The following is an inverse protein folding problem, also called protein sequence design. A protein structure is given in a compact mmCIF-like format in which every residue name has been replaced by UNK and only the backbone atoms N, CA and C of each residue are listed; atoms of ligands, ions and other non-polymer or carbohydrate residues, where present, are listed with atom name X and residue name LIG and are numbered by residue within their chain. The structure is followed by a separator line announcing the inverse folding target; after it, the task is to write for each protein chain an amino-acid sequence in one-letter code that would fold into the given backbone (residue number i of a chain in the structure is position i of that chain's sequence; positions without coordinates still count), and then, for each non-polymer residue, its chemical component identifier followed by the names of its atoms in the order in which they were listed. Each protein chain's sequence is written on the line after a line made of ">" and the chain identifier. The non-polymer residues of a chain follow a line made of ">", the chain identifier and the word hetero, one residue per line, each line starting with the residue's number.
data_IF_176645515506
#
_entry.id   IF_176645515506
#
_cell.length_a   1.000
_cell.length_b   1.000
_cell.length_c   1.000
_cell.angle_alpha   90.00
_cell.angle_beta   90.00
_cell.angle_gamma   90.00
#
_symmetry.space_group_name_H-M   'P 1'
#
loop_
_entity.id
_entity.type
_entity.pdbx_description
1 polymer ?
#
# COMPACT_ATOMS: atom_id res chain seq x y z
N UNK A 1 -20.01 2.23 -34.84
CA UNK A 1 -19.42 0.49 -35.12
C UNK A 1 -20.87 0.25 -36.25
N UNK A 2 -22.45 0.55 -35.91
CA UNK A 2 -22.47 -0.01 -37.09
C UNK A 2 -22.85 0.41 -38.39
N UNK A 3 -22.55 1.96 -38.38
CA UNK A 3 -22.00 2.26 -39.90
C UNK A 3 -21.26 1.84 -40.80
N UNK A 4 -20.40 1.38 -40.19
CA UNK A 4 -19.17 1.05 -40.65
C UNK A 4 -19.52 -0.93 -41.43
N UNK A 5 -20.71 -1.43 -40.12
CA UNK A 5 -21.01 -2.56 -40.26
C UNK A 5 -21.99 -2.67 -41.39
N UNK A 6 -22.51 -1.55 -41.32
CA UNK A 6 -23.61 -0.77 -42.68
C UNK A 6 -22.99 -0.80 -44.25
N UNK A 7 -22.08 0.03 -44.11
CA UNK A 7 -20.59 -0.02 -45.02
C UNK A 7 -20.39 -1.50 -45.78
N UNK A 8 -19.95 -2.01 -44.79
CA UNK A 8 -19.37 -3.33 -45.47
C UNK A 8 -20.86 -4.80 -45.60
N UNK A 9 -21.48 -4.01 -45.39
CA UNK A 9 -23.22 -5.54 -45.70
C UNK A 9 -23.37 -4.65 -46.93
N UNK A 10 -23.41 -3.36 -47.35
CA UNK A 10 -23.27 -3.18 -48.69
C UNK A 10 -22.76 -3.28 -49.83
N UNK A 11 -21.21 -3.53 -49.04
CA UNK A 11 -20.25 -3.84 -50.08
C UNK A 11 -20.10 -4.98 -50.45
N UNK A 12 -20.63 -6.47 -49.98
CA UNK A 12 -21.27 -7.54 -49.88
C UNK A 12 -22.64 -7.44 -50.87
N UNK A 13 -23.19 -7.15 -51.24
CA UNK A 13 -24.10 -6.62 -52.53
C UNK A 13 -25.29 -6.65 -51.45
N UNK A 14 -25.45 -7.16 -49.82
CA UNK A 14 -26.82 -7.76 -49.18
C UNK A 14 -28.04 -5.89 -49.53
N UNK A 15 -29.61 -6.99 -50.00
CA UNK A 15 -30.38 -5.93 -50.23
C UNK A 15 -30.52 -4.80 -49.18
N UNK A 16 -30.91 -3.58 -49.07
CA UNK A 16 -31.05 -2.26 -48.08
C UNK A 16 -31.96 -2.86 -46.64
N UNK A 17 -33.23 -3.79 -47.53
CA UNK A 17 -33.81 -4.68 -46.07
C UNK A 17 -33.40 -5.52 -45.36
N UNK A 18 -32.67 -6.91 -45.99
CA UNK A 18 -31.85 -7.50 -45.05
C UNK A 18 -30.53 -6.76 -44.38
N UNK A 19 -30.18 -5.71 -44.97
CA UNK A 19 -29.00 -5.05 -43.70
C UNK A 19 -29.83 -4.50 -42.93
N UNK A 20 -30.71 -4.02 -42.92
CA UNK A 20 -31.53 -3.18 -41.53
C UNK A 20 -32.04 -4.21 -41.01
N UNK A 21 -32.55 -5.48 -41.05
CA UNK A 21 -32.64 -6.69 -40.61
C UNK A 21 -31.61 -7.33 -39.75
N UNK A 22 -30.35 -7.91 -39.96
CA UNK A 22 -29.01 -7.36 -39.46
C UNK A 22 -28.78 -6.59 -38.66
N UNK A 23 -28.83 -5.34 -38.90
CA UNK A 23 -28.72 -4.68 -37.73
C UNK A 23 -29.33 -4.26 -36.88
N UNK A 24 -30.60 -4.55 -37.08
CA UNK A 24 -31.29 -4.70 -35.97
C UNK A 24 -31.58 -5.61 -34.73
N UNK A 25 -31.13 -7.20 -35.55
CA UNK A 25 -30.75 -8.34 -34.77
C UNK A 25 -29.53 -7.77 -33.84
N UNK A 26 -28.33 -7.49 -34.61
CA UNK A 26 -27.38 -7.38 -34.28
C UNK A 26 -27.12 -6.11 -33.19
N UNK A 27 -28.21 -5.22 -33.23
CA UNK A 27 -28.51 -3.83 -32.27
C UNK A 27 -29.31 -4.27 -31.08
N UNK A 28 -30.45 -5.07 -31.07
CA UNK A 28 -31.21 -5.78 -30.30
C UNK A 28 -30.72 -6.59 -29.58
N UNK A 29 -29.67 -7.73 -29.88
CA UNK A 29 -28.53 -8.27 -29.09
C UNK A 29 -27.52 -7.84 -28.58
N UNK A 30 -27.39 -6.78 -28.64
CA UNK A 30 -26.22 -6.00 -27.69
C UNK A 30 -26.51 -6.14 -26.34
N UNK A 31 -26.33 -6.53 -25.09
CA UNK A 31 -26.50 -6.24 -24.45
C UNK A 31 -26.08 -5.07 -23.78
N UNK A 32 -25.14 -4.59 -24.13
CA UNK A 32 -24.51 -3.65 -23.19
C UNK A 32 -25.51 -1.99 -23.88
N UNK A 33 -25.53 -2.27 -25.06
CA UNK A 33 -26.53 -1.09 -25.62
C UNK A 33 -27.65 -0.96 -25.11
N UNK A 34 -28.61 -2.66 -25.34
CA UNK A 34 -30.10 -2.25 -24.57
C UNK A 34 -29.86 -2.47 -22.84
N UNK A 35 -28.55 -2.51 -22.18
CA UNK A 35 -28.64 -1.89 -20.54
C UNK A 35 -28.48 -0.50 -20.75
N UNK A 36 -27.66 0.23 -21.34
CA UNK A 36 -27.81 1.47 -21.50
C UNK A 36 -28.47 2.77 -22.02
N UNK A 37 -29.44 1.95 -23.21
CA UNK A 37 -30.57 2.47 -24.15
C UNK A 37 -31.76 3.02 -23.07
N UNK A 38 -32.78 3.52 -23.95
CA UNK A 38 -33.39 4.16 -23.27
C UNK A 38 -34.93 3.14 -22.84
N UNK A 39 -35.32 3.04 -21.32
CA UNK A 39 -36.17 1.68 -20.76
C UNK A 39 -34.70 0.59 -20.13
N UNK A 40 -33.64 0.74 -20.53
CA UNK A 40 -32.74 -0.08 -19.84
C UNK A 40 -32.15 -0.04 -18.49
N UNK A 41 -32.00 -1.38 -17.64
CA UNK A 41 -31.61 -0.75 -16.03
C UNK A 41 -30.02 -0.32 -16.35
N UNK A 42 -29.56 0.44 -16.81
CA UNK A 42 -27.97 0.91 -16.49
C UNK A 42 -27.99 2.24 -17.44
N UNK A 43 -29.06 2.88 -18.15
CA UNK A 43 -28.95 3.93 -18.45
C UNK A 43 -28.75 5.13 -18.06
N UNK A 44 -28.53 5.31 -16.53
CA UNK A 44 -28.10 6.61 -15.95
C UNK A 44 -27.60 5.96 -14.45
N UNK A 45 -26.58 7.17 -14.22
CA UNK A 45 -25.83 6.75 -12.77
C UNK A 45 -26.35 6.50 -11.70
N UNK A 46 -27.61 7.06 -11.53
CA UNK A 46 -28.40 6.63 -10.59
C UNK A 46 -28.95 5.05 -11.02
N UNK A 47 -29.44 5.49 -12.00
CA UNK A 47 -29.94 3.23 -12.30
C UNK A 47 -28.75 2.08 -11.98
N UNK A 48 -27.40 2.69 -12.81
CA UNK A 48 -26.51 1.71 -12.31
C UNK A 48 -25.81 1.56 -11.44
N UNK A 49 -26.03 2.77 -10.42
CA UNK A 49 -25.38 2.35 -8.86
C UNK A 49 -26.77 1.67 -8.00
N UNK A 50 -27.91 1.60 -8.04
CA UNK A 50 -28.89 1.21 -7.54
C UNK A 50 -28.88 -0.52 -8.51
N UNK A 51 -28.85 -0.87 -9.95
CA UNK A 51 -28.31 -1.79 -10.22
C UNK A 51 -27.35 -3.08 -9.46
N UNK A 52 -26.11 -2.01 -9.03
CA UNK A 52 -24.63 -2.36 -8.36
C UNK A 52 -25.24 -2.91 -6.80
N UNK A 53 -25.98 -1.71 -6.12
CA UNK A 53 -26.28 -1.92 -5.06
C UNK A 53 -27.21 -3.49 -4.93
N UNK A 54 -27.93 -3.85 -5.80
CA UNK A 54 -28.97 -4.44 -5.68
C UNK A 54 -28.30 -6.40 -6.22
N UNK A 55 -27.15 -6.04 -7.06
CA UNK A 55 -26.61 -6.97 -8.00
C UNK A 55 -25.31 -7.56 -7.26
N UNK A 56 -24.52 -6.87 -6.36
CA UNK A 56 -23.26 -6.90 -6.08
C UNK A 56 -23.71 -7.10 -4.36
N UNK A 57 -22.75 -7.55 -3.92
CA UNK A 57 -22.53 -7.70 -2.47
C UNK A 57 -22.13 -6.17 -2.04
N UNK A 58 -23.10 -5.27 -2.07
CA UNK A 58 -22.85 -4.34 -1.66
C UNK A 58 -23.17 -3.95 0.27
N UNK A 59 -22.32 -3.04 0.99
CA UNK A 59 -22.62 -3.07 2.30
C UNK A 59 -23.04 -1.74 1.90
N UNK A 60 -23.95 -1.07 2.46
CA UNK A 60 -24.14 0.22 2.50
C UNK A 60 -23.25 1.09 4.14
N UNK A 61 -23.34 2.03 3.90
CA UNK A 61 -22.44 2.84 4.95
C UNK A 61 -24.10 3.18 5.86
N UNK A 62 -23.58 3.38 7.35
CA UNK A 62 -24.35 3.76 8.16
C UNK A 62 -24.21 4.96 8.52
N UNK A 63 -24.62 5.64 8.76
CA UNK A 63 -25.15 7.71 8.96
C UNK A 63 -24.90 6.94 10.97
N UNK A 64 -23.94 7.57 11.41
CA UNK A 64 -24.21 8.11 12.99
C UNK A 64 -23.95 9.13 13.48
N UNK A 65 -24.68 9.97 14.17
CA UNK A 65 -25.14 11.10 14.71
C UNK A 65 -23.48 11.93 16.06
N UNK A 66 -22.75 12.50 15.58
CA UNK A 66 -21.41 12.30 16.28
C UNK A 66 -21.88 13.97 16.58
N UNK A 67 -22.97 14.53 17.44
CA UNK A 67 -23.28 15.63 18.29
C UNK A 67 -23.76 16.60 16.94
N UNK A 68 -24.06 17.99 17.65
CA UNK A 68 -24.34 19.32 17.01
C UNK A 68 -23.36 20.22 16.92
N UNK A 69 -22.72 21.17 16.16
CA UNK A 69 -21.68 21.99 16.13
C UNK A 69 -22.25 23.41 16.72
N UNK A 70 -21.40 23.37 17.81
CA UNK A 70 -22.26 24.38 19.02
C UNK A 70 -22.37 26.03 18.47
N UNK A 71 -21.77 26.01 17.28
CA UNK A 71 -21.97 27.89 16.39
C UNK A 71 -22.90 27.19 15.35
N UNK A 72 -22.94 26.55 14.79
CA UNK A 72 -23.72 26.07 13.34
C UNK A 72 -25.25 25.59 13.92
N UNK A 73 -25.73 24.55 14.90
CA UNK A 73 -26.42 24.31 15.32
C UNK A 73 -26.78 22.98 14.18
N UNK A 74 -25.66 22.84 13.44
CA UNK A 74 -25.54 21.77 12.10
C UNK A 74 -25.40 20.44 12.99
N UNK A 75 -26.41 18.90 12.65
CA UNK A 75 -25.60 18.21 13.42
C UNK A 75 -24.41 17.22 12.04
N UNK A 76 -23.52 16.96 13.22
CA UNK A 76 -22.05 16.28 12.53
C UNK A 76 -22.19 14.72 12.46
N UNK A 77 -22.63 14.25 11.08
CA UNK A 77 -22.87 12.78 11.32
C UNK A 77 -21.06 12.62 10.64
N UNK A 78 -21.16 11.59 11.17
CA UNK A 78 -19.84 10.18 10.53
C UNK A 78 -20.68 9.55 9.84
N UNK A 79 -19.97 8.46 8.90
CA UNK A 79 -20.53 6.74 8.34
C UNK A 79 -19.34 5.66 8.79
N UNK A 80 -20.25 4.92 9.00
CA UNK A 80 -19.12 3.71 9.50
C UNK A 80 -20.11 2.87 8.10
N UNK A 81 -18.54 1.84 7.93
CA UNK A 81 -19.63 0.22 6.94
C UNK A 81 -19.18 -1.04 8.12
N UNK A 82 -20.64 -1.83 8.32
CA UNK A 82 -20.27 -2.84 9.29
C UNK A 82 -19.32 -3.47 8.61
N UNK A 83 -18.41 -4.01 10.15
CA UNK A 83 -17.31 -5.02 9.53
C UNK A 83 -17.41 -6.14 9.33
N UNK A 84 -19.14 -6.64 10.03
CA UNK A 84 -19.02 -7.69 10.34
C UNK A 84 -19.82 -8.78 8.39
N UNK A 85 -21.02 -7.26 8.49
CA UNK A 85 -21.63 -7.63 6.78
C UNK A 85 -20.60 -7.59 5.79
N UNK A 86 -19.51 -6.70 5.59
CA UNK A 86 -18.38 -6.54 5.04
C UNK A 86 -17.75 -8.09 4.83
N UNK A 87 -17.38 -8.91 6.10
CA UNK A 87 -16.54 -10.25 6.60
C UNK A 87 -17.61 -10.98 5.86
N UNK A 88 -18.26 -10.80 5.91
CA UNK A 88 -19.73 -11.92 5.43
C UNK A 88 -19.79 -12.45 3.77
N UNK A 89 -19.55 -11.23 3.22
CA UNK A 89 -19.44 -10.69 1.57
C UNK A 89 -18.14 -10.99 1.07
N UNK A 90 -17.10 -10.87 1.86
CA UNK A 90 -15.73 -11.35 1.20
C UNK A 90 -15.21 -12.17 1.25
N UNK A 91 -15.63 -13.60 2.06
CA UNK A 91 -14.53 -14.45 2.27
C UNK A 91 -15.23 -15.56 2.48
N UNK A 92 -15.61 -16.24 1.94
CA UNK A 92 -15.49 -17.85 2.13
C UNK A 92 -14.88 -18.25 3.53
N UNK A 93 -15.69 -18.34 4.72
CA UNK A 93 -15.13 -18.79 6.27
C UNK A 93 -14.17 -20.13 5.87
N UNK A 94 -14.07 -21.36 4.69
CA UNK A 94 -13.37 -22.11 5.27
C UNK A 94 -11.66 -21.43 4.29
N UNK A 95 -11.64 -20.53 3.69
CA UNK A 95 -10.36 -19.86 3.43
C UNK A 95 -9.66 -19.12 4.58
N UNK A 96 -11.04 -18.23 4.85
CA UNK A 96 -10.44 -17.49 6.16
C UNK A 96 -9.43 -18.70 7.14
N UNK A 97 -10.27 -19.77 7.71
CA UNK A 97 -9.86 -20.33 8.71
C UNK A 97 -8.73 -21.38 8.10
N UNK A 98 -8.15 -21.72 6.88
CA UNK A 98 -6.99 -22.29 6.34
C UNK A 98 -5.98 -21.64 6.40
N UNK A 99 -6.10 -20.07 6.01
CA UNK A 99 -5.17 -18.63 5.82
C UNK A 99 -4.49 -18.25 7.39
N UNK A 100 -5.36 -18.70 8.15
CA UNK A 100 -5.37 -18.05 9.49
C UNK A 100 -3.46 -18.19 10.13
N UNK A 101 -2.61 -17.50 10.36
CA UNK A 101 -1.65 -17.46 10.75
C UNK A 101 -1.56 -18.39 11.82
N UNK A 102 -1.14 -19.41 12.28
CA UNK A 102 -0.64 -20.37 13.38
C UNK A 102 0.64 -20.33 14.10
N UNK A 103 1.06 -20.26 15.33
CA UNK A 103 2.45 -20.20 15.69
C UNK A 103 3.33 -20.94 15.36
N UNK A 104 4.70 -20.24 14.47
CA UNK A 104 6.15 -21.18 14.06
C UNK A 104 6.24 -22.03 15.04
N UNK A 105 6.80 -23.14 14.81
CA UNK A 105 7.33 -24.57 16.47
C UNK A 105 8.75 -24.51 15.60
N UNK A 106 9.50 -23.92 14.73
CA UNK A 106 10.84 -24.23 14.49
C UNK A 106 12.03 -23.00 14.86
N UNK A 107 11.71 -22.20 16.21
CA UNK A 107 12.52 -20.81 16.58
C UNK A 107 12.45 -19.41 15.63
N UNK A 108 11.64 -19.68 14.54
CA UNK A 108 11.43 -18.13 13.93
C UNK A 108 10.46 -17.67 14.07
N UNK A 109 9.98 -16.33 14.31
CA UNK A 109 8.93 -15.51 14.34
C UNK A 109 8.64 -15.65 12.62
N UNK A 110 7.49 -15.38 12.33
CA UNK A 110 6.82 -14.93 11.13
C UNK A 110 5.71 -14.04 11.33
N UNK A 111 4.92 -14.39 12.48
CA UNK A 111 3.93 -13.15 12.54
C UNK A 111 3.40 -13.23 13.56
N UNK A 112 2.07 -11.92 13.41
CA UNK A 112 1.98 -11.61 15.05
C UNK A 112 1.51 -12.70 15.98
N UNK A 113 1.32 -13.51 15.79
CA UNK A 113 0.79 -14.70 16.53
C UNK A 113 2.50 -15.23 17.08
N UNK A 114 3.53 -15.23 16.64
CA UNK A 114 4.52 -15.73 17.40
C UNK A 114 5.48 -14.70 17.98
N UNK A 115 4.75 -13.65 18.22
CA UNK A 115 4.82 -12.66 18.96
C UNK A 115 4.26 -13.10 20.84
N UNK A 116 4.80 -12.07 21.47
CA UNK A 116 4.97 -12.07 23.00
C UNK A 116 4.12 -11.61 23.18
N UNK A 117 3.00 -10.60 22.62
CA UNK A 117 1.89 -9.68 23.41
C UNK A 117 0.69 -10.74 22.87
N UNK A 118 1.22 -11.64 21.94
CA UNK A 118 -0.73 -12.45 21.64
C UNK A 118 -0.23 -13.37 22.38
N UNK A 119 0.80 -14.01 22.60
CA UNK A 119 0.97 -15.45 23.21
C UNK A 119 0.23 -14.86 25.31
N UNK A 120 0.29 -14.08 25.38
CA UNK A 120 0.32 -13.37 26.55
C UNK A 120 -1.40 -13.15 26.82
N UNK A 121 -1.82 -12.30 25.41
CA UNK A 121 -3.07 -12.09 25.61
C UNK A 121 -3.91 -12.89 25.95
N UNK A 122 -4.75 -13.17 27.19
CA UNK A 122 -5.96 -13.36 27.30
C UNK A 122 -7.20 -13.81 26.42
N UNK A 123 -7.61 -12.80 25.69
CA UNK A 123 -8.38 -12.89 24.76
C UNK A 123 -8.22 -14.11 23.75
N UNK A 124 -7.03 -13.95 23.14
CA UNK A 124 -6.53 -14.42 22.33
C UNK A 124 -6.10 -16.28 22.82
N UNK A 125 -5.88 -16.59 24.54
CA UNK A 125 -5.73 -17.51 24.69
C UNK A 125 -6.91 -18.70 25.04
N UNK A 126 -7.88 -17.39 24.98
CA UNK A 126 -9.58 -18.16 25.49
C UNK A 126 -9.98 -18.42 24.31
N UNK A 127 -9.75 -17.44 22.77
CA UNK A 127 -10.28 -17.63 21.65
C UNK A 127 -9.54 -18.09 20.58
N UNK A 128 -9.01 -19.12 20.48
CA UNK A 128 -7.38 -19.21 19.27
C UNK A 128 -7.99 -19.31 18.07
N UNK A 129 -9.60 -19.35 17.63
CA UNK A 129 -9.86 -19.28 16.47
C UNK A 129 -10.66 -17.73 16.12
N UNK A 130 -10.33 -16.78 17.10
CA UNK A 130 -10.34 -15.34 16.68
C UNK A 130 -10.07 -14.87 15.81
N UNK A 131 -11.50 -14.47 14.72
CA UNK A 131 -10.34 -13.23 14.00
C UNK A 131 -8.97 -12.10 13.91
N UNK A 132 -8.47 -11.59 13.89
CA UNK A 132 -7.75 -10.66 14.29
C UNK A 132 -8.29 -9.38 13.23
N UNK A 133 -8.51 -7.93 14.25
CA UNK A 133 -8.86 -6.97 13.07
C UNK A 133 -8.30 -6.05 13.99
N UNK A 134 -7.02 -5.52 12.83
CA UNK A 134 -6.47 -4.43 13.20
C UNK A 134 -6.93 -3.12 12.82
N UNK A 135 -7.08 -2.01 13.38
CA UNK A 135 -7.54 -0.99 13.62
C UNK A 135 -6.78 0.44 13.20
N UNK A 136 -6.82 1.09 12.13
CA UNK A 136 -5.50 2.24 11.65
C UNK A 136 -6.72 3.98 11.73
N UNK A 137 -6.11 4.86 12.28
CA UNK A 137 -6.74 5.99 11.65
C UNK A 137 -5.51 6.66 11.38
N UNK A 138 -6.12 8.23 10.51
CA UNK A 138 -5.31 8.89 10.27
C UNK A 138 -6.44 10.20 9.62
N UNK A 139 -6.24 11.03 9.95
CA UNK A 139 -6.35 12.55 9.36
C UNK A 139 -6.23 12.77 8.07
N UNK A 140 -6.65 13.19 7.02
CA UNK A 140 -6.16 13.67 5.46
C UNK A 140 -7.13 14.62 5.09
N UNK A 141 -6.23 15.57 4.17
CA UNK A 141 -7.56 16.53 3.20
C UNK A 141 -7.26 15.92 2.06
N UNK A 142 -9.04 16.01 1.72
CA UNK A 142 -9.64 15.13 0.08
C UNK A 142 -9.74 16.33 -0.94
N UNK A 143 -9.70 17.35 -0.46
CA UNK A 143 -9.86 18.74 -1.42
C UNK A 143 -8.37 19.19 -1.77
N UNK A 144 -8.72 20.10 -3.06
CA UNK A 144 -7.21 20.72 -3.31
C UNK A 144 -6.26 21.82 -2.71
N UNK A 145 -5.32 21.19 -1.95
CA UNK A 145 -4.29 21.92 -1.54
C UNK A 145 -4.60 23.46 -1.89
N UNK A 146 -4.59 23.74 -2.92
CA UNK A 146 -4.86 25.28 -3.58
C UNK A 146 -6.45 26.17 -4.08
N UNK A 147 -7.38 25.28 -3.97
CA UNK A 147 -8.53 25.98 -3.94
C UNK A 147 -9.16 26.28 -2.66
N UNK A 148 -10.79 27.31 -3.09
CA UNK A 148 -11.21 27.57 -1.81
C UNK A 148 -12.01 27.07 -0.93
N UNK A 149 -11.64 25.72 -1.19
CA UNK A 149 -11.89 24.62 -0.14
C UNK A 149 -10.60 23.74 0.77
N UNK A 150 -9.29 24.34 0.50
CA UNK A 150 -8.65 24.37 1.30
C UNK A 150 -8.83 24.31 2.64
N UNK A 151 -8.18 22.85 3.51
CA UNK A 151 -8.29 23.02 5.16
C UNK A 151 -9.85 22.73 5.69
N UNK A 152 -10.77 22.62 4.95
CA UNK A 152 -12.53 22.66 5.36
C UNK A 152 -12.70 20.97 5.09
N UNK A 153 -12.03 20.36 4.57
CA UNK A 153 -12.67 19.04 4.28
C UNK A 153 -11.10 18.13 4.81
N UNK A 154 -10.76 18.31 5.71
CA UNK A 154 -10.33 17.46 6.52
C UNK A 154 -10.83 16.19 7.06
N UNK A 155 -10.78 14.78 6.45
CA UNK A 155 -11.41 13.46 7.11
C UNK A 155 -10.69 12.76 8.21
N UNK A 156 -11.20 12.20 9.28
CA UNK A 156 -10.58 11.05 9.85
C UNK A 156 -10.95 10.04 9.25
N UNK A 157 -10.32 9.23 9.02
CA UNK A 157 -10.94 8.24 8.53
C UNK A 157 -10.44 6.85 9.39
N UNK A 158 -11.09 5.86 9.53
CA UNK A 158 -10.59 4.51 10.55
C UNK A 158 -10.88 3.43 9.50
N UNK A 159 -9.81 2.33 9.26
CA UNK A 159 -9.63 1.46 8.33
C UNK A 159 -9.21 0.34 9.33
N UNK A 160 -9.82 -0.86 8.54
CA UNK A 160 -9.57 -2.32 9.05
C UNK A 160 -8.82 -2.81 8.29
N UNK A 161 -8.02 -3.52 8.39
CA UNK A 161 -7.60 -4.80 7.98
C UNK A 161 -7.64 -6.45 8.69
N UNK A 162 -7.98 -7.67 8.42
CA UNK A 162 -7.79 -8.59 8.49
C UNK A 162 -6.56 -8.88 8.67
N UNK A 163 -6.07 -9.62 10.00
CA UNK A 163 -4.79 -10.52 10.15
C UNK A 163 -3.83 -9.13 11.27
N UNK A 164 -2.75 -10.29 11.81
CA UNK A 164 -1.89 -9.72 12.44
C UNK A 164 -2.15 -8.03 13.58
N UNK A 165 -2.49 -7.91 14.54
CA UNK A 165 -3.40 -7.29 15.49
C UNK A 165 -2.00 -6.99 16.21
N UNK A 166 -1.38 -5.47 15.86
CA UNK A 166 -0.55 -4.69 16.46
C UNK A 166 -0.09 -2.95 15.26
N UNK A 167 -0.30 -2.55 16.29
CA UNK A 167 0.35 -0.90 15.77
C UNK A 167 1.72 -0.36 16.57
N UNK A 168 3.15 -1.17 16.18
CA UNK A 168 4.12 -1.22 16.47
C UNK A 168 4.27 0.20 15.70
N UNK A 169 5.35 0.98 16.14
CA UNK A 169 5.98 2.39 15.51
C UNK A 169 5.81 2.23 13.87
N UNK A 170 5.07 2.93 13.12
CA UNK A 170 5.78 3.34 11.57
C UNK A 170 6.97 2.99 11.16
N UNK A 171 7.12 2.02 10.37
CA UNK A 171 8.46 1.11 9.59
C UNK A 171 8.89 2.46 8.82
N UNK A 172 7.79 2.38 7.94
CA UNK A 172 8.14 3.79 7.21
C UNK A 172 8.48 5.09 7.66
N UNK A 173 7.90 5.73 8.35
CA UNK A 173 8.14 7.12 9.19
C UNK A 173 9.48 6.90 10.07
N UNK A 174 9.91 5.81 10.72
CA UNK A 174 10.87 6.01 11.29
C UNK A 174 11.83 5.20 10.57
N UNK A 175 11.87 4.57 10.07
CA UNK A 175 13.18 3.91 8.96
C UNK A 175 13.42 4.93 7.56
N UNK A 176 12.50 4.34 7.16
CA UNK A 176 12.89 5.07 5.39
C UNK A 176 12.51 6.52 5.28
N UNK A 177 11.54 7.47 5.91
CA UNK A 177 11.22 8.85 6.15
C UNK A 177 11.78 9.83 7.39
N UNK A 178 12.82 8.61 8.27
CA UNK A 178 13.57 9.03 9.56
C UNK A 178 14.77 8.57 9.35
N UNK A 179 15.21 7.77 9.55
CA UNK A 179 16.96 7.39 9.69
C UNK A 179 17.21 7.07 8.42
N UNK A 180 17.28 6.63 7.19
CA UNK A 180 17.35 6.01 6.27
C UNK A 180 17.36 7.57 5.40
N UNK A 181 15.99 8.31 5.61
CA UNK A 181 16.12 9.79 4.07
C UNK A 181 17.49 10.57 4.56
N UNK A 182 18.00 10.58 6.07
CA UNK A 182 18.45 11.74 6.67
C UNK A 182 20.02 11.53 6.54
N UNK A 183 20.57 9.82 7.03
CA UNK A 183 21.79 9.65 7.07
C UNK A 183 21.96 9.07 5.54
N UNK A 184 21.03 8.60 4.72
CA UNK A 184 21.53 8.38 3.66
C UNK A 184 22.30 9.40 2.98
N UNK A 185 21.74 10.69 3.25
CA UNK A 185 21.66 12.42 2.27
C UNK A 185 22.92 12.15 3.01
N UNK A 186 23.16 11.79 4.10
CA UNK A 186 24.91 12.55 4.73
C UNK A 186 25.76 11.60 4.47
N UNK A 187 25.55 10.22 3.90
CA UNK A 187 26.37 9.45 3.65
C UNK A 187 27.04 9.76 2.43
N UNK A 188 26.22 9.89 1.48
CA UNK A 188 25.95 10.66 0.21
C UNK A 188 26.95 11.64 0.25
N UNK A 189 26.46 12.02 0.47
CA UNK A 189 27.84 13.90 0.40
C UNK A 189 28.85 13.81 1.24
N UNK A 190 29.12 12.70 2.31
CA UNK A 190 30.53 12.39 2.72
C UNK A 190 31.08 12.29 0.98
N UNK A 191 30.75 10.94 0.39
CA UNK A 191 31.65 10.13 -0.50
C UNK A 191 31.96 11.10 -1.48
N UNK A 192 30.67 12.06 -2.06
CA UNK A 192 30.64 12.94 -2.90
C UNK A 192 32.06 14.40 -2.40
N UNK A 193 31.89 14.86 -1.80
CA UNK A 193 32.31 16.23 -1.12
C UNK A 193 33.39 15.84 -0.38
N UNK A 194 33.65 14.64 0.46
CA UNK A 194 34.76 14.61 1.09
C UNK A 194 35.75 13.49 0.44
N UNK A 195 35.01 12.69 0.06
CA UNK A 195 35.96 11.57 -0.59
C UNK A 195 36.34 11.73 -1.87
N UNK A 196 35.56 12.12 -2.79
CA UNK A 196 35.34 12.88 -4.20
C UNK A 196 35.08 11.52 -4.64
N UNK A 197 34.89 10.69 -4.44
CA UNK A 197 34.53 9.40 -4.65
C UNK A 197 33.84 9.12 -6.39
N UNK A 198 32.37 10.08 -6.34
CA UNK A 198 31.74 9.88 -7.96
C UNK A 198 31.19 11.20 -7.25
N UNK A 199 30.21 11.99 -8.50
CA UNK A 199 29.27 12.94 -8.06
C UNK A 199 28.01 12.84 -8.73
N UNK A 200 27.31 13.52 -7.76
CA UNK A 200 25.68 13.75 -7.96
C UNK A 200 24.94 13.52 -9.15
N UNK A 201 26.01 14.13 -10.43
CA UNK A 201 25.56 13.42 -11.48
C UNK A 201 25.86 12.33 -11.81
N UNK A 202 26.94 11.56 -11.41
CA UNK A 202 26.96 10.19 -11.96
C UNK A 202 25.90 9.46 -11.10
N UNK A 203 25.52 9.69 -9.50
CA UNK A 203 24.73 8.76 -9.23
C UNK A 203 23.22 9.00 -9.57
N UNK A 204 22.88 10.25 -9.77
CA UNK A 204 21.50 10.31 -10.55
C UNK A 204 21.10 9.98 -11.99
N UNK A 205 22.63 10.16 -12.71
CA UNK A 205 22.83 9.50 -14.25
C UNK A 205 21.94 7.55 -13.82
N UNK A 206 23.09 7.50 -13.13
CA UNK A 206 22.72 5.52 -12.48
C UNK A 206 21.81 5.36 -12.53
N UNK A 207 20.72 6.25 -11.67
CA UNK A 207 19.37 6.05 -10.62
C UNK A 207 18.86 6.44 -12.43
N UNK A 208 18.91 7.10 -12.90
CA UNK A 208 17.93 7.15 -14.10
C UNK A 208 18.26 6.03 -15.01
N UNK A 209 19.18 5.56 -15.44
CA UNK A 209 19.33 4.48 -16.69
C UNK A 209 19.05 3.19 -15.98
N UNK A 210 19.49 2.63 -14.70
CA UNK A 210 18.98 1.53 -14.49
C UNK A 210 17.71 0.82 -14.57
N UNK A 211 17.95 -0.38 -15.24
CA UNK A 211 16.34 -0.76 -15.36
C UNK A 211 16.07 -1.65 -14.36
N UNK A 212 14.87 -0.81 -13.60
CA UNK A 212 14.03 -1.69 -12.64
C UNK A 212 13.20 -2.41 -13.01
N UNK A 213 12.39 -3.18 -12.65
CA UNK A 213 11.50 -4.35 -12.23
C UNK A 213 10.70 -4.57 -11.46
N UNK A 214 9.61 -5.33 -11.35
CA UNK A 214 8.66 -5.77 -10.69
C UNK A 214 7.86 -4.17 -9.34
N UNK A 215 8.04 -4.97 -8.39
CA UNK A 215 7.70 -3.58 -7.00
C UNK A 215 8.84 -2.45 -7.38
N UNK A 216 10.12 -2.62 -8.05
CA UNK A 216 10.79 -1.43 -7.91
C UNK A 216 10.47 -0.66 -9.19
N UNK A 217 10.20 -1.06 -10.16
CA UNK A 217 9.95 -0.39 -11.46
C UNK A 217 8.66 1.48 -10.82
N UNK A 218 7.93 0.84 -9.71
CA UNK A 218 7.34 1.78 -9.05
C UNK A 218 7.45 2.63 -8.32
N UNK A 219 8.78 2.19 -7.07
CA UNK A 219 9.80 3.05 -6.35
C UNK A 219 10.95 3.25 -6.55
N UNK A 220 10.96 3.96 -8.04
CA UNK A 220 12.31 4.17 -8.90
C UNK A 220 13.22 5.20 -7.65
N UNK A 221 13.57 5.67 -7.12
CA UNK A 221 14.54 6.17 -6.55
C UNK A 221 14.18 7.85 -7.25
N UNK A 222 14.02 9.33 -6.50
CA UNK A 222 14.38 10.54 -6.64
C UNK A 222 15.50 10.76 -6.59
N UNK A 223 15.76 12.11 -7.55
CA UNK A 223 16.80 12.60 -8.03
C UNK A 223 17.68 12.75 -6.45
N UNK A 224 19.23 12.40 -6.61
CA UNK A 224 19.73 12.82 -5.02
C UNK A 224 20.62 14.42 -5.53
N UNK A 225 19.93 15.73 -4.67
CA UNK A 225 20.20 16.73 -4.82
C UNK A 225 21.26 17.27 -3.61
N UNK A 226 22.51 18.12 -4.69
CA UNK A 226 23.40 18.26 -3.71
C UNK A 226 23.16 19.24 -2.28
N UNK A 227 23.97 19.12 -1.28
CA UNK A 227 23.69 20.01 0.15
C UNK A 227 22.55 19.48 0.88
N UNK A 228 21.10 18.40 0.19
CA UNK A 228 20.46 18.53 0.80
C UNK A 228 20.36 17.92 2.19
N UNK A 229 19.99 18.24 3.02
CA UNK A 229 20.07 17.50 4.68
C UNK A 229 19.35 16.22 4.77
N UNK A 230 18.50 15.72 3.38
CA UNK A 230 18.11 14.29 3.39
C UNK A 230 17.48 14.61 1.75
N UNK A 231 17.59 12.89 1.76
CA UNK A 231 17.35 12.46 0.64
C UNK A 231 15.60 13.15 -0.08
N UNK A 232 15.14 12.92 -1.21
CA UNK A 232 14.19 13.01 -1.63
C UNK A 232 13.38 11.78 -1.72
N UNK A 233 11.61 12.24 -2.53
CA UNK A 233 10.91 11.19 -2.62
C UNK A 233 10.24 10.25 -1.51
N UNK A 234 9.69 9.29 -1.52
CA UNK A 234 9.15 8.90 -0.23
C UNK A 234 9.39 7.24 0.49
N UNK A 235 9.27 6.81 1.14
CA UNK A 235 9.26 6.04 1.73
C UNK A 235 10.44 5.08 1.33
N UNK A 236 9.04 4.08 -0.40
CA UNK A 236 9.44 3.01 -1.01
C UNK A 236 10.80 3.61 -1.53
N UNK A 237 10.81 4.78 -2.23
CA UNK A 237 11.78 5.27 -3.06
C UNK A 237 13.42 5.52 -2.33
N UNK A 238 13.14 5.84 -0.95
CA UNK A 238 14.31 5.87 0.01
C UNK A 238 14.67 4.45 -0.09
N UNK A 239 13.93 3.11 0.75
CA UNK A 239 14.32 1.87 0.66
C UNK A 239 14.64 1.54 -0.90
N UNK A 240 14.11 1.79 -1.87
CA UNK A 240 15.15 1.18 -2.95
C UNK A 240 16.47 1.65 -3.03
N UNK A 241 16.27 3.35 -3.11
CA UNK A 241 17.50 3.96 -3.41
C UNK A 241 18.68 3.40 -2.09
N UNK A 242 18.32 2.69 -0.89
CA UNK A 242 19.53 2.49 0.06
C UNK A 242 20.09 0.77 0.04
N UNK A 243 19.34 -0.04 -0.45
CA UNK A 243 19.17 -1.54 -1.39
C UNK A 243 20.24 -1.34 -2.74
N UNK A 244 19.88 -0.38 -3.28
CA UNK A 244 20.17 -0.74 -4.98
C UNK A 244 21.93 0.22 -4.61
N UNK A 245 21.99 0.97 -3.25
CA UNK A 245 22.96 2.42 -3.56
C UNK A 245 24.44 1.43 -4.22
N UNK A 246 24.83 -0.03 -3.25
CA UNK A 246 25.68 -0.41 -3.69
C UNK A 246 26.16 -0.93 -5.31
N UNK A 247 25.11 -1.22 -6.02
CA UNK A 247 24.93 -1.69 -6.64
C UNK A 247 25.39 -0.48 -7.87
N UNK A 248 24.85 0.54 -7.59
CA UNK A 248 24.70 1.86 -8.43
C UNK A 248 25.86 2.68 -8.24
N UNK A 249 27.00 2.73 -7.17
CA UNK A 249 28.21 3.43 -6.83
C UNK A 249 29.37 2.73 -6.77
N UNK A 250 29.03 0.79 -6.57
CA UNK A 250 30.34 0.24 -6.32
C UNK A 250 31.49 0.27 -6.54
N UNK A 251 31.34 0.20 -8.09
CA UNK A 251 32.70 0.73 -8.98
C UNK A 251 33.84 2.03 -8.56
N UNK A 252 32.63 2.25 -8.11
CA UNK A 252 33.69 4.00 -7.68
C UNK A 252 34.58 4.07 -6.11
N UNK A 253 33.79 3.15 -5.65
CA UNK A 253 34.34 3.01 -4.18
C UNK A 253 35.21 2.17 -4.34
N UNK A 254 36.71 2.86 -3.59
CA UNK A 254 38.26 2.64 -3.85
C UNK A 254 38.58 1.93 -2.54
N UNK A 255 38.23 1.84 -0.97
CA UNK A 255 38.15 1.63 -0.20
C UNK A 255 37.05 0.68 0.51
N UNK A 256 36.53 0.02 0.34
CA UNK A 256 35.73 -0.64 1.66
C UNK A 256 35.90 -0.78 2.93
N UNK A 257 37.34 -0.49 2.97
CA UNK A 257 37.45 -0.14 5.07
C UNK A 257 36.91 0.57 5.28
N UNK A 258 36.52 1.84 4.68
CA UNK A 258 36.34 3.58 4.89
C UNK A 258 35.11 3.20 6.09
N UNK A 259 35.62 4.26 7.14
CA UNK A 259 34.46 3.98 8.28
C UNK A 259 32.91 4.62 7.64
N UNK A 260 32.93 5.25 7.17
CA UNK A 260 31.39 5.85 6.81
C UNK A 260 30.86 4.86 5.75
N UNK A 261 31.53 4.36 4.47
CA UNK A 261 30.86 2.99 4.53
C UNK A 261 30.51 2.11 4.72
N UNK A 262 31.41 1.75 5.69
CA UNK A 262 30.81 0.59 6.73
C UNK A 262 29.62 0.70 7.57
N UNK A 263 29.78 2.23 7.41
CA UNK A 263 28.57 2.54 8.73
C UNK A 263 26.99 2.59 8.03
N UNK A 264 27.28 2.92 6.76
CA UNK A 264 26.26 2.61 5.47
C UNK A 264 26.01 1.10 5.32
N UNK A 265 26.82 0.66 5.66
CA UNK A 265 26.29 -1.05 5.11
C UNK A 265 26.36 -1.44 6.33
N UNK A 266 26.18 -0.84 7.88
CA UNK A 266 25.69 -1.47 8.83
C UNK A 266 24.05 -0.83 9.00
N UNK A 267 24.07 0.03 8.20
CA UNK A 267 22.36 0.87 8.30
C UNK A 267 21.89 -0.01 7.22
N UNK A 268 22.37 -0.41 6.20
CA UNK A 268 21.87 -1.31 5.20
C UNK A 268 20.87 -3.04 6.24
N UNK A 269 21.88 -3.44 6.40
CA UNK A 269 21.88 -4.49 7.42
C UNK A 269 21.17 -4.34 8.31
N UNK A 270 20.73 -3.62 9.15
CA UNK A 270 19.93 -3.18 9.91
C UNK A 270 18.78 -3.07 9.68
N UNK A 271 18.76 -2.72 7.97
CA UNK A 271 17.21 -2.47 7.27
C UNK A 271 16.61 -3.54 7.20
N UNK A 272 17.32 -4.23 6.51
CA UNK A 272 17.58 -5.60 5.84
C UNK A 272 16.81 -6.85 7.13
N UNK A 273 17.34 -6.68 8.05
CA UNK A 273 16.98 -7.40 8.88
C UNK A 273 15.36 -6.84 9.72
N UNK A 274 15.04 -5.52 9.94
CA UNK A 274 14.07 -4.85 10.37
C UNK A 274 12.70 -5.41 8.99
N UNK A 275 13.20 -4.95 7.68
CA UNK A 275 12.41 -5.27 6.98
C UNK A 275 11.81 -6.83 6.41
N UNK A 276 12.80 -7.98 7.23
CA UNK A 276 12.66 -9.10 6.78
C UNK A 276 11.34 -9.86 7.25
N UNK A 277 10.78 -10.60 6.21
CA UNK A 277 9.16 -11.56 6.42
C UNK A 277 9.22 -12.45 7.34
N UNK A 278 10.28 -12.83 7.81
CA UNK A 278 10.34 -13.94 8.84
C UNK A 278 11.87 -13.43 9.78
N UNK A 279 11.87 -13.76 11.40
CA UNK A 279 13.12 -13.38 12.03
C UNK A 279 13.09 -14.56 13.46
N UNK A 280 14.44 -14.85 13.49
CA UNK A 280 14.69 -15.88 14.31
C UNK A 280 15.64 -15.03 15.66
N UNK A 281 15.64 -15.27 16.64
CA UNK A 281 15.67 -14.84 18.39
C UNK A 281 17.32 -14.52 18.21
N UNK A 282 18.40 -14.92 17.09
CA UNK A 282 19.38 -14.70 17.27
C UNK A 282 19.55 -13.47 15.84
N UNK A 283 18.83 -13.32 15.49
CA UNK A 283 18.88 -12.04 14.45
C UNK A 283 18.08 -11.23 14.70
N UNK A 284 17.50 -11.25 15.78
CA UNK A 284 16.96 -9.77 16.79
C UNK A 284 18.17 -9.32 17.17
N UNK A 285 18.92 -10.73 18.39
CA UNK A 285 20.07 -10.18 19.49
C UNK A 285 21.16 -9.84 18.39
N UNK A 286 21.61 -9.72 17.10
CA UNK A 286 22.30 -9.25 15.98
C UNK A 286 21.56 -7.87 15.51
N UNK A 287 20.91 -7.87 15.48
CA UNK A 287 19.75 -6.51 15.12
C UNK A 287 20.29 -5.13 16.22
N UNK A 288 20.35 -6.03 17.65
CA UNK A 288 20.60 -5.06 18.61
C UNK A 288 21.78 -4.57 18.67
N UNK A 289 22.69 -5.48 18.16
CA UNK A 289 24.45 -5.05 18.64
C UNK A 289 24.60 -4.22 17.25
N UNK A 290 24.09 -4.42 16.04
CA UNK A 290 24.45 -3.50 14.61
C UNK A 290 23.70 -2.23 15.11
N UNK A 291 22.43 -2.32 15.48
CA UNK A 291 21.72 -1.21 16.37
C UNK A 291 22.85 -0.22 17.38
N UNK A 292 23.61 -0.45 18.29
CA UNK A 292 23.95 -0.15 18.89
C UNK A 292 25.48 0.51 18.62
N UNK A 293 25.94 -0.18 17.42
CA UNK A 293 27.37 0.36 16.69
C UNK A 293 27.21 1.16 15.83
N UNK A 294 25.90 1.36 15.16
CA UNK A 294 25.73 1.96 14.27
C UNK A 294 25.74 3.54 14.75
N UNK A 295 24.93 3.53 15.82
CA UNK A 295 24.32 4.78 16.45
C UNK A 295 26.04 5.04 17.31
N UNK A 296 26.50 4.62 17.88
CA UNK A 296 28.32 4.92 18.38
C UNK A 296 28.76 5.31 17.27
N UNK A 297 28.85 4.75 16.36
CA UNK A 297 29.88 5.16 15.18
C UNK A 297 29.36 6.36 14.50
N UNK A 298 28.10 6.91 14.10
CA UNK A 298 26.90 7.72 13.87
C UNK A 298 26.88 8.79 14.61
N UNK A 299 27.84 8.87 15.80
CA UNK A 299 27.85 9.84 16.43
C UNK A 299 29.27 10.53 16.64
N UNK A 300 30.11 9.57 16.57
CA UNK A 300 31.51 9.59 16.12
C UNK A 300 32.33 10.46 15.27
N UNK A 301 31.64 9.60 14.01
CA UNK A 301 31.91 10.17 12.33
C UNK A 301 31.38 11.13 12.03
N UNK A 302 30.23 11.68 12.72
CA UNK A 302 29.61 12.86 12.38
C UNK A 302 28.94 13.34 13.92
N UNK A 303 29.85 14.17 14.59
CA UNK A 303 29.97 14.46 15.97
C UNK A 303 29.01 16.16 15.68
N UNK A 304 29.49 16.64 14.78
CA UNK A 304 28.29 18.11 14.65
C UNK A 304 27.20 17.79 13.62
N UNK A 305 26.68 16.88 13.70
CA UNK A 305 24.92 16.41 13.42
C UNK A 305 24.47 15.09 14.85
N UNK A 306 23.88 15.66 15.07
CA UNK A 306 23.30 15.44 16.39
C UNK A 306 22.03 14.11 15.83
N UNK A 307 21.92 13.18 16.56
CA UNK A 307 20.80 12.32 16.48
C UNK A 307 19.05 12.76 16.11
N UNK A 308 18.66 12.17 15.67
CA UNK A 308 16.80 12.69 15.37
C UNK A 308 16.37 11.93 16.19
N UNK A 309 15.26 12.07 16.79
CA UNK A 309 14.27 11.48 17.84
C UNK A 309 13.81 9.99 17.29
N UNK A 310 14.08 9.87 15.98
CA UNK A 310 13.99 8.77 14.76
C UNK A 310 14.92 7.29 15.26
N UNK A 311 16.45 7.70 15.35
CA UNK A 311 17.26 7.43 15.80
C UNK A 311 17.07 6.50 17.24
N UNK A 312 16.76 7.35 18.32
CA UNK A 312 16.33 6.92 19.53
C UNK A 312 15.43 5.71 19.35
N UNK A 313 14.51 5.80 18.28
CA UNK A 313 13.33 4.78 18.56
C UNK A 313 13.90 3.74 17.80
N UNK A 314 14.88 3.63 16.79
CA UNK A 314 15.45 2.67 16.64
C UNK A 314 15.87 1.35 17.05
N UNK A 315 16.54 1.84 18.28
CA UNK A 315 16.97 1.05 19.34
C UNK A 315 15.80 0.37 20.51
N UNK A 316 14.74 0.38 20.17
CA UNK A 316 13.74 -0.12 20.14
C UNK A 316 12.73 -1.51 19.54
N UNK A 317 13.55 -1.46 17.86
CA UNK A 317 13.20 -2.42 16.99
C UNK A 317 13.56 -3.58 17.08
N UNK A 318 14.69 -3.65 18.10
CA UNK A 318 14.56 -5.55 18.44
C UNK A 318 13.40 -5.94 19.58
N UNK A 319 13.54 -5.50 20.56
CA UNK A 319 12.52 -5.55 21.66
C UNK A 319 10.98 -5.58 21.14
N UNK A 320 10.48 -4.43 19.96
CA UNK A 320 9.57 -5.01 19.74
C UNK A 320 9.11 -5.81 17.90
N UNK A 321 10.26 -6.25 17.71
CA UNK A 321 10.27 -7.31 16.49
C UNK A 321 9.73 -8.81 17.99
N UNK A 322 10.25 -9.14 18.84
CA UNK A 322 9.83 -9.82 19.59
C UNK A 322 8.58 -9.65 20.75
N UNK A 323 7.98 -8.43 20.62
CA UNK A 323 6.82 -8.34 21.28
C UNK A 323 5.95 -8.70 20.10
N UNK A 324 5.90 -8.09 19.04
CA UNK A 324 4.89 -8.23 17.69
C UNK A 324 5.11 -8.74 16.64
N UNK A 325 6.01 -9.46 16.31
CA UNK A 325 6.45 -10.90 15.43
C UNK A 325 7.48 -9.77 14.34
N UNK A 326 7.54 -10.10 13.07
CA UNK A 326 8.44 -9.11 12.08
C UNK A 326 7.15 -7.75 11.64
N UNK A 327 8.08 -6.66 12.05
CA UNK A 327 7.41 -5.57 11.98
C UNK A 327 7.05 -5.19 10.34
N UNK A 328 7.59 -5.45 9.37
CA UNK A 328 6.77 -5.36 7.79
C UNK A 328 5.91 -5.40 8.06
N UNK A 329 5.04 -6.93 8.97
CA UNK A 329 3.82 -6.84 8.78
C UNK A 329 2.64 -5.64 9.09
N UNK A 330 3.36 -4.92 9.81
CA UNK A 330 2.78 -4.23 10.66
C UNK A 330 2.85 -2.20 10.12
N UNK A 331 3.37 -2.38 9.13
CA UNK A 331 3.41 -0.99 8.56
C UNK A 331 2.27 -0.22 7.97
N UNK A 332 2.26 0.97 8.22
CA UNK A 332 0.99 1.38 7.67
C UNK A 332 1.01 1.95 6.63
N UNK A 333 1.94 1.98 5.47
CA UNK A 333 2.07 2.39 4.17
C UNK A 333 1.05 2.14 2.97
N UNK A 334 0.00 1.07 3.56
CA UNK A 334 -1.04 0.47 2.96
C UNK A 334 -2.42 1.56 3.18
N UNK A 335 -1.92 1.71 4.51
CA UNK A 335 -3.53 2.71 4.70
C UNK A 335 -3.42 4.05 4.05
N UNK A 336 -2.04 4.73 3.98
CA UNK A 336 -1.37 6.13 3.03
C UNK A 336 -2.20 6.26 1.78
N UNK A 337 -1.47 4.66 1.06
CA UNK A 337 -1.67 4.53 -0.19
C UNK A 337 -3.30 4.35 -0.48
N UNK A 338 -4.20 4.17 0.19
CA UNK A 338 -5.81 4.14 0.57
C UNK A 338 -6.39 5.63 0.27
N UNK A 339 -5.69 6.80 1.01
CA UNK A 339 -6.05 8.26 0.54
C UNK A 339 -5.91 8.71 -0.51
N UNK A 340 -5.18 8.03 -1.50
CA UNK A 340 -4.59 8.57 -3.20
C UNK A 340 -6.14 8.48 -3.36
N UNK A 341 -7.04 6.90 -3.47
CA UNK A 341 -8.56 7.08 -3.76
C UNK A 341 -9.64 7.79 -3.76
N UNK A 342 -9.45 8.38 -2.07
CA UNK A 342 -10.45 9.26 -1.69
C UNK A 342 -10.26 10.67 -2.36
N UNK A 343 -9.15 10.75 -2.19
CA UNK A 343 -8.79 12.49 -2.86
C UNK A 343 -9.29 12.35 -4.27
N UNK A 344 -9.13 11.28 -4.99
CA UNK A 344 -8.92 11.30 -6.48
C UNK A 344 -10.71 10.93 -6.56
N UNK A 345 -11.39 10.43 -5.77
CA UNK A 345 -12.66 10.37 -5.73
C UNK A 345 -13.65 11.37 -5.64
N UNK A 346 -12.85 12.37 -4.48
CA UNK A 346 -14.11 13.47 -4.08
C UNK A 346 -13.40 14.43 -5.61
N UNK A 347 -12.64 14.68 -5.74
CA UNK A 347 -12.15 15.36 -7.14
C UNK A 347 -13.09 15.26 -8.44
N UNK A 348 -12.97 13.73 -8.82
CA UNK A 348 -13.63 13.80 -9.91
C UNK A 348 -15.23 14.11 -9.42
N UNK A 349 -15.54 13.42 -8.20
CA UNK A 349 -17.22 13.73 -8.24
C UNK A 349 -17.67 15.30 -8.26
N UNK A 350 -16.70 16.09 -7.97
CA UNK A 350 -17.33 17.62 -7.57
C UNK A 350 -17.94 17.78 -6.80
N UNK A 351 -18.71 16.49 -5.82
CA UNK A 351 -19.90 16.49 -4.80
C UNK A 351 -19.23 16.73 -3.32
N UNK A 352 -19.03 18.44 -3.06
CA UNK A 352 -18.93 19.17 -1.47
C UNK A 352 -19.48 18.42 -0.63
N UNK A 353 -20.99 17.95 -1.16
CA UNK A 353 -22.36 17.76 -0.09
C UNK A 353 -21.87 16.77 0.44
N UNK A 354 -21.85 16.64 1.58
CA UNK A 354 -21.91 15.35 3.10
C UNK A 354 -20.86 14.82 2.03
N UNK A 355 -19.43 14.80 2.33
CA UNK A 355 -18.27 13.94 1.71
C UNK A 355 -17.81 12.55 2.42
N UNK A 356 -18.08 12.50 3.52
CA UNK A 356 -18.30 11.32 3.98
C UNK A 356 -19.55 10.21 3.46
N UNK A 357 -20.60 10.37 3.73
CA UNK A 357 -21.52 9.86 2.58
C UNK A 357 -21.02 9.09 1.06
N UNK A 358 -20.80 10.45 0.18
CA UNK A 358 -20.04 10.10 -1.06
C UNK A 358 -19.28 9.39 -0.94
N UNK A 359 -18.19 9.53 -0.13
CA UNK A 359 -17.41 8.76 -0.19
C UNK A 359 -17.04 7.15 0.37
N UNK A 360 -17.79 7.08 1.12
CA UNK A 360 -18.47 5.91 1.84
C UNK A 360 -19.10 5.15 0.35
N UNK A 361 -20.18 5.66 0.45
CA UNK A 361 -20.64 4.55 -0.70
C UNK A 361 -20.43 4.73 -1.88
N UNK A 362 -19.27 4.96 -2.96
CA UNK A 362 -18.37 5.50 -3.79
C UNK A 362 -17.07 3.97 -3.39
N UNK A 363 -16.83 4.24 -2.46
CA UNK A 363 -15.92 3.10 -1.56
C UNK A 363 -16.41 1.39 -1.77
N UNK A 364 -17.62 1.67 -1.09
CA UNK A 364 -18.74 -0.03 -0.81
C UNK A 364 -19.05 -0.35 -2.30
N UNK A 365 -19.32 0.72 -3.48
CA UNK A 365 -19.28 0.25 -4.76
C UNK A 365 -18.15 -0.35 -5.91
N UNK A 366 -17.26 0.05 -5.63
CA UNK A 366 -15.62 -0.25 -5.39
C UNK A 366 -15.46 -2.01 -5.13
N UNK A 367 -16.09 -1.86 -3.33
CA UNK A 367 -15.71 -2.93 -2.99
C UNK A 367 -16.43 -4.19 -3.44
N UNK A 368 -17.53 -3.47 -3.38
CA UNK A 368 -18.90 -5.12 -4.26
C UNK A 368 -18.18 -5.26 -5.53
N UNK A 369 -18.06 -4.02 -6.64
CA UNK A 369 -17.51 -4.68 -7.84
C UNK A 369 -16.25 -5.60 -7.64
N UNK A 370 -15.17 -5.07 -6.75
CA UNK A 370 -13.84 -5.83 -6.65
C UNK A 370 -14.01 -7.26 -6.00
N UNK A 371 -14.88 -7.62 -5.08
CA UNK A 371 -15.81 -8.51 -4.41
C UNK A 371 -16.63 -9.44 -5.62
N UNK A 372 -16.88 -9.22 -6.20
CA UNK A 372 -17.46 -9.91 -7.95
C UNK A 372 -16.88 -10.63 -8.67
N UNK A 373 -15.87 -9.91 -8.66
CA UNK A 373 -13.91 -10.99 -9.18
C UNK A 373 -13.76 -11.74 -8.09
N UNK A 374 -13.46 -12.96 -7.99
CA UNK A 374 -13.00 -13.58 -7.43
C UNK A 374 -11.51 -13.18 -6.87
N UNK A 375 -11.50 -12.98 -5.39
CA UNK A 375 -10.61 -12.30 -4.32
C UNK A 375 -9.41 -13.31 -4.58
N UNK A 376 -10.07 -14.33 -4.44
CA UNK A 376 -8.73 -15.49 -4.70
C UNK A 376 -9.20 -16.03 -6.39
N UNK A 377 -7.89 -16.27 -6.71
CA UNK A 377 -8.01 -17.53 -7.97
C UNK A 377 -8.68 -18.21 -7.59
N UNK A 378 -9.43 -18.75 -8.30
CA UNK A 378 -9.84 -20.28 -8.09
C UNK A 378 -8.29 -21.01 -8.36
N UNK A 379 -8.21 -21.65 -7.65
CA UNK A 379 -7.03 -22.56 -8.06
C UNK A 379 -7.17 -23.11 -9.06
N UNK A 380 -6.04 -22.62 -10.21
CA UNK A 380 -6.26 -23.21 -11.54
C UNK A 380 -6.00 -24.56 -11.36
N UNK A 381 -7.01 -25.61 -11.50
CA UNK A 381 -7.08 -27.31 -11.97
C UNK A 381 -7.04 -27.15 -13.30
N UNK A 382 -4.98 -27.63 -13.34
CA UNK A 382 -4.98 -27.74 -15.04
C UNK A 382 -5.31 -29.00 -14.91
N UNK A 383 -6.80 -29.52 -15.60
CA UNK A 383 -7.41 -31.03 -16.66
C UNK A 383 -6.40 -30.72 -17.28
N UNK A 384 -6.06 -31.98 -17.57
CA UNK A 384 -4.37 -32.34 -18.77
C UNK A 384 -3.30 -31.25 -19.06
N UNK A 385 -2.83 -31.01 -17.81
CA UNK A 385 -1.77 -30.62 -18.32
C UNK A 385 -0.55 -31.44 -18.58
N UNK A 386 0.33 -31.03 -19.34
CA UNK A 386 1.30 -31.95 -20.13
C UNK A 386 2.46 -31.78 -19.12
N UNK A 387 3.14 -32.69 -18.30
CA UNK A 387 4.24 -32.43 -17.65
C UNK A 387 5.73 -32.27 -18.86
N UNK A 388 6.07 -30.75 -18.27
CA UNK A 388 7.04 -30.38 -18.92
C UNK A 388 8.56 -31.19 -18.63
N UNK A 389 8.75 -31.63 -19.67
CA UNK A 389 10.01 -32.35 -19.62
C UNK A 389 11.40 -31.31 -19.66
N UNK A 390 12.07 -31.43 -18.92
CA UNK A 390 12.92 -30.74 -18.56
C UNK A 390 14.33 -31.02 -19.39
N UNK A 391 14.20 -32.23 -19.79
CA UNK A 391 15.52 -32.72 -20.71
C UNK A 391 15.07 -32.22 -22.05
N UNK A 392 16.20 -30.79 -22.79
CA UNK A 392 16.72 -30.82 -24.01
C UNK A 392 18.15 -29.51 -23.22
#
# INVERSE_FOLDING_TARGET
>A
MFDQLKQKLKDEKLCHDKINDIITEVSGSDFFEAAHSEGGPLRSDHLRKEFFKKNLKYVSPVAVNLGVDEISGSQRIGYYVPILQTIKTMVNPKILREQSPQCSQDGKTRHFVDGVIYKQNELFKQNPSALQIVLFQDAFEVSNPLGSAKGKHKLLAVYYTLGSPGLPPCLAHDIFEGVVQYDLALFINYFVKTKKWFSYQHLNYKVKHLKYVGNDAKSKPAEVYHSAQKCGGNASQNWCLLRLLPFLIGVKIPNYEDPVWQLFLTLKNIVDIICAPQTSEDQIAVLQDLISEYLESRVDLFSKKHLRPKHHYLERYPWLTLQFGPLIWMWTLRFESKHSYFKRTLRYSGNFKNVGLTLSEKHQLLQAYVTSSNIFSDTVECFNGIQFQEDL
#
